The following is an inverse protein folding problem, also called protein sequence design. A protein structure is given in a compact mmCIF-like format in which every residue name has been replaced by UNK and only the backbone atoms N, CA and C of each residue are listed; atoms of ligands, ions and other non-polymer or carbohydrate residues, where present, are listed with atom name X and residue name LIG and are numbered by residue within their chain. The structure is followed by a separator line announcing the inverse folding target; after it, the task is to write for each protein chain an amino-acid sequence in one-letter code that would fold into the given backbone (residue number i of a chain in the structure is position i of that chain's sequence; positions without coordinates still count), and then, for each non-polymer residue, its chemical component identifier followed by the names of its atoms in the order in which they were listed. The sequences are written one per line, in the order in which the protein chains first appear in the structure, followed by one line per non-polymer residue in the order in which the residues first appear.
data_IF_537837895893
#
_entry.id   IF_537837895893
#
_cell.length_a   1.000
_cell.length_b   1.000
_cell.length_c   1.000
_cell.angle_alpha   90.00
_cell.angle_beta   90.00
_cell.angle_gamma   90.00
#
_symmetry.space_group_name_H-M   'P 1'
#
loop_
_entity.id
_entity.type
_entity.pdbx_description
1 polymer ?
#
# COMPACT_ATOMS: atom_id res chain seq x y z
N UNK A 1 18.26 -3.48 19.23
CA UNK A 1 16.97 -4.07 19.41
C UNK A 1 15.80 -3.39 19.92
N UNK A 2 15.18 -3.14 18.44
CA UNK A 2 14.08 -1.79 18.64
C UNK A 2 13.06 -2.33 19.87
N UNK A 3 12.44 -0.91 20.41
CA UNK A 3 11.46 -1.53 21.73
C UNK A 3 10.63 -1.73 21.17
N UNK A 4 9.47 -2.61 21.93
CA UNK A 4 8.07 -2.73 21.65
C UNK A 4 7.32 -1.90 21.93
N UNK A 5 7.79 -0.91 22.83
CA UNK A 5 7.16 0.44 23.32
C UNK A 5 5.79 0.70 22.67
N UNK A 6 4.78 0.98 23.25
CA UNK A 6 3.42 1.75 22.56
C UNK A 6 3.56 3.21 22.49
N UNK A 7 4.77 3.80 22.09
CA UNK A 7 5.22 4.94 21.85
C UNK A 7 6.56 4.75 20.76
N UNK A 8 7.32 3.55 20.38
CA UNK A 8 8.33 3.57 19.78
C UNK A 8 8.41 4.90 18.16
N UNK A 9 9.54 5.44 18.43
CA UNK A 9 8.91 5.94 16.92
C UNK A 9 8.83 5.11 16.02
N UNK A 10 9.57 4.17 15.80
CA UNK A 10 9.48 2.98 14.90
C UNK A 10 8.05 2.40 14.72
N UNK A 11 7.44 2.80 15.44
CA UNK A 11 6.01 2.70 15.90
C UNK A 11 5.47 1.16 15.97
N UNK A 12 6.74 0.40 16.67
CA UNK A 12 6.47 -1.18 16.17
C UNK A 12 6.85 -2.38 15.35
N UNK A 13 7.42 -1.56 14.30
CA UNK A 13 7.88 -2.28 13.47
C UNK A 13 9.27 -3.14 13.63
N UNK A 14 9.56 -4.29 13.25
CA UNK A 14 10.74 -4.57 13.53
C UNK A 14 12.05 -4.69 12.90
N UNK A 15 13.35 -4.91 13.29
CA UNK A 15 14.40 -4.60 13.00
C UNK A 15 14.78 -5.51 11.51
N UNK A 16 14.33 -6.25 11.39
CA UNK A 16 14.03 -7.11 10.34
C UNK A 16 13.33 -6.73 8.90
N UNK A 17 11.99 -6.61 9.17
CA UNK A 17 11.24 -5.34 8.35
C UNK A 17 12.36 -4.05 7.46
N UNK A 18 11.99 -3.44 8.83
CA UNK A 18 12.68 -1.96 8.53
C UNK A 18 13.99 -2.01 7.57
N UNK A 19 14.92 -2.95 8.17
CA UNK A 19 16.16 -3.18 7.46
C UNK A 19 16.31 -3.96 6.01
N UNK A 20 14.97 -4.41 5.72
CA UNK A 20 14.78 -4.80 4.39
C UNK A 20 14.57 -3.67 3.52
N UNK A 21 13.76 -2.65 4.00
CA UNK A 21 13.68 -1.50 2.96
C UNK A 21 14.57 -0.36 3.25
N UNK A 22 15.79 -0.87 3.87
CA UNK A 22 16.55 0.37 4.32
C UNK A 22 16.49 1.59 4.93
N UNK A 23 15.37 1.47 6.21
CA UNK A 23 14.87 1.63 7.27
C UNK A 23 15.91 2.84 7.96
N UNK A 24 16.44 3.73 8.19
CA UNK A 24 17.38 4.08 9.20
C UNK A 24 16.69 4.71 10.28
N UNK A 25 17.69 5.21 11.60
CA UNK A 25 16.97 6.05 12.53
C UNK A 25 18.70 6.53 12.47
N UNK A 26 18.62 8.22 12.54
CA UNK A 26 19.72 8.89 12.59
C UNK A 26 20.00 8.73 14.17
N UNK A 27 20.99 9.58 14.44
CA UNK A 27 21.65 9.64 16.13
C UNK A 27 20.33 11.00 16.66
N UNK A 28 19.71 11.68 16.16
CA UNK A 28 19.17 12.95 16.43
C UNK A 28 17.64 12.11 16.90
N UNK A 29 17.41 10.61 16.56
CA UNK A 29 16.17 9.96 16.43
C UNK A 29 15.24 10.74 15.18
N UNK A 30 16.09 11.12 14.37
CA UNK A 30 15.14 11.11 12.39
C UNK A 30 14.94 9.69 11.95
N UNK A 31 14.17 9.68 11.23
CA UNK A 31 13.93 8.36 10.90
C UNK A 31 14.17 8.93 9.06
N UNK A 32 14.93 7.76 8.19
CA UNK A 32 15.08 7.95 6.74
C UNK A 32 14.13 6.96 5.98
N UNK A 33 14.14 7.42 4.90
CA UNK A 33 13.67 6.48 4.36
C UNK A 33 14.56 6.56 2.69
N UNK A 34 15.09 5.53 2.34
CA UNK A 34 15.72 5.98 1.23
C UNK A 34 14.70 5.64 -0.21
N UNK A 35 14.92 5.99 -0.86
CA UNK A 35 14.47 5.91 -2.32
C UNK A 35 15.76 5.99 -3.21
N UNK A 36 15.25 5.01 -4.42
CA UNK A 36 15.99 4.08 -5.50
C UNK A 36 15.79 4.42 -6.76
N UNK A 37 16.69 4.35 -7.23
CA UNK A 37 16.20 4.00 -8.96
C UNK A 37 16.94 2.56 -9.06
N UNK A 38 16.55 1.37 -9.77
CA UNK A 38 17.60 0.53 -9.73
C UNK A 38 18.58 0.22 -8.40
N UNK A 39 20.18 0.70 -8.16
CA UNK A 39 20.54 0.56 -6.88
C UNK A 39 20.75 1.35 -6.84
N UNK A 40 20.83 2.74 -7.53
CA UNK A 40 21.28 4.40 -7.11
C UNK A 40 20.07 4.47 -6.04
N UNK A 41 20.90 5.03 -4.95
CA UNK A 41 19.73 6.09 -4.15
C UNK A 41 19.46 7.45 -4.57
N UNK A 42 18.84 7.97 -5.29
CA UNK A 42 18.01 8.67 -5.38
C UNK A 42 17.93 10.20 -4.51
N UNK A 43 17.24 9.58 -3.37
CA UNK A 43 16.38 10.39 -2.08
C UNK A 43 16.27 9.95 -1.00
N UNK A 44 16.50 10.90 -0.06
CA UNK A 44 16.08 10.37 1.26
C UNK A 44 14.82 11.43 2.16
N UNK A 45 14.12 10.99 2.24
CA UNK A 45 12.71 11.06 2.73
C UNK A 45 12.98 11.22 3.82
N UNK A 46 13.23 11.92 5.34
CA UNK A 46 13.33 12.13 6.59
C UNK A 46 12.60 12.74 7.50
N UNK A 47 11.94 12.03 7.74
CA UNK A 47 10.51 12.17 9.23
C UNK A 47 11.39 12.84 10.31
N UNK A 48 11.38 14.07 11.06
CA UNK A 48 11.74 14.56 11.78
C UNK A 48 11.11 14.32 12.99
N UNK A 49 12.17 13.85 14.41
CA UNK A 49 11.80 13.26 15.35
C UNK A 49 10.74 13.69 16.41
N UNK A 50 10.96 15.29 16.47
CA UNK A 50 10.11 16.16 16.93
C UNK A 50 8.98 16.73 16.61
N UNK A 51 8.77 16.52 15.42
CA UNK A 51 7.54 16.81 14.89
C UNK A 51 6.52 15.86 14.53
N UNK A 52 5.48 16.21 14.67
CA UNK A 52 4.04 15.46 13.93
C UNK A 52 4.00 14.85 12.97
N UNK A 53 4.62 15.82 11.95
CA UNK A 53 3.70 15.66 10.37
C UNK A 53 5.46 16.50 9.61
N UNK A 54 6.38 16.54 9.88
CA UNK A 54 7.34 17.59 9.15
C UNK A 54 8.17 16.46 8.74
N UNK A 55 8.38 16.35 6.96
CA UNK A 55 9.30 16.12 6.45
C UNK A 55 10.29 17.10 5.67
N UNK A 56 11.73 16.29 5.48
CA UNK A 56 12.55 16.70 4.42
C UNK A 56 12.87 15.39 3.49
N UNK A 57 13.06 16.40 2.15
CA UNK A 57 13.50 15.55 0.94
C UNK A 57 15.14 15.86 0.69
N UNK A 58 15.82 15.17 0.94
CA UNK A 58 17.20 15.08 0.34
C UNK A 58 17.56 14.58 -0.76
N UNK A 59 18.22 15.27 -1.94
CA UNK A 59 18.41 14.80 -3.13
C UNK A 59 16.94 15.15 -3.99
N UNK A 60 17.08 13.99 -5.15
CA UNK A 60 15.94 14.38 -6.17
C UNK A 60 14.56 14.15 -5.55
N UNK A 61 13.55 14.95 -6.39
CA UNK A 61 12.17 14.94 -6.20
C UNK A 61 11.61 13.18 -6.35
N UNK A 62 11.00 12.38 -5.30
CA UNK A 62 10.79 11.31 -5.67
C UNK A 62 9.42 11.03 -5.70
N UNK A 63 8.41 11.94 -6.19
CA UNK A 63 7.26 12.20 -6.54
C UNK A 63 6.67 10.89 -7.88
N UNK A 64 7.59 10.67 -8.64
CA UNK A 64 7.31 9.51 -9.51
C UNK A 64 8.25 7.97 -9.25
N UNK A 65 8.71 8.14 -8.01
CA UNK A 65 8.93 6.76 -7.57
C UNK A 65 8.10 6.22 -6.44
N UNK A 66 8.39 4.59 -6.25
CA UNK A 66 8.05 3.90 -4.94
C UNK A 66 8.81 3.52 -4.06
N UNK A 67 8.24 3.72 -2.90
CA UNK A 67 9.24 3.42 -1.73
C UNK A 67 9.70 1.50 -1.48
N UNK A 68 10.51 1.31 -1.34
CA UNK A 68 10.60 0.28 -0.90
C UNK A 68 10.77 -0.68 -2.50
N UNK A 69 10.09 -0.51 -3.85
CA UNK A 69 10.37 -1.28 -5.25
C UNK A 69 11.83 -1.91 -5.16
N UNK A 70 12.92 -1.16 -4.50
CA UNK A 70 14.15 -2.00 -4.65
C UNK A 70 14.55 -2.68 -3.94
N UNK A 71 13.25 -3.43 -2.94
CA UNK A 71 13.75 -4.35 -1.95
C UNK A 71 13.31 -5.35 -2.74
N UNK A 72 12.23 -5.49 -4.18
CA UNK A 72 11.71 -6.77 -4.91
C UNK A 72 11.70 -6.85 -5.88
N UNK A 73 12.37 -8.12 -6.21
CA UNK A 73 11.81 -8.72 -7.77
C UNK A 73 10.36 -8.02 -8.31
N UNK A 74 10.35 -7.89 -9.30
CA UNK A 74 9.20 -7.63 -10.41
C UNK A 74 8.45 -9.21 -10.78
N UNK A 75 7.09 -9.03 -10.42
CA UNK A 75 6.19 -10.67 -10.87
C UNK A 75 5.94 -11.19 -9.71
N UNK A 76 5.32 -12.27 -9.52
CA UNK A 76 4.89 -12.53 -8.89
C UNK A 76 2.89 -12.79 -8.42
N UNK A 77 2.68 -13.10 -7.20
CA UNK A 77 1.15 -13.13 -7.14
C UNK A 77 0.40 -12.51 -6.40
N UNK A 78 1.25 -11.38 -5.77
CA UNK A 78 0.81 -10.16 -5.77
C UNK A 78 1.71 -9.30 -5.08
N UNK A 79 1.54 -7.81 -5.13
CA UNK A 79 2.20 -6.61 -4.72
C UNK A 79 1.11 -5.97 -3.93
N UNK A 80 1.36 -5.02 -2.92
CA UNK A 80 0.53 -4.29 -1.70
C UNK A 80 1.11 -2.66 -2.08
N UNK A 81 0.01 -2.12 -2.30
CA UNK A 81 0.61 -0.47 -2.39
C UNK A 81 -0.12 0.15 -1.32
N UNK A 82 0.28 1.03 -0.45
CA UNK A 82 -0.40 1.81 0.78
C UNK A 82 -0.04 3.21 0.31
N UNK A 83 -0.27 3.69 1.29
CA UNK A 83 -0.40 5.17 1.15
C UNK A 83 0.96 5.61 1.69
N UNK A 84 1.59 5.20 3.27
CA UNK A 84 2.78 5.56 3.60
C UNK A 84 4.00 4.36 4.44
N UNK A 85 4.96 5.05 3.89
CA UNK A 85 6.18 4.42 4.55
C UNK A 85 6.36 3.31 5.38
N UNK A 86 5.50 3.66 6.27
CA UNK A 86 5.56 2.83 7.87
C UNK A 86 4.38 1.86 7.78
N UNK A 87 3.07 1.89 6.60
CA UNK A 87 2.57 1.23 6.35
C UNK A 87 3.00 0.05 4.95
N UNK A 88 3.89 0.37 4.48
CA UNK A 88 4.43 -0.56 3.21
C UNK A 88 5.46 -1.97 4.25
N UNK A 89 5.82 -1.49 5.74
CA UNK A 89 7.10 -2.23 6.02
C UNK A 89 5.68 -2.73 7.21
N UNK A 90 4.58 -2.37 7.63
CA UNK A 90 3.47 -3.03 8.54
C UNK A 90 2.97 -3.54 7.50
N UNK A 91 2.92 -3.71 6.29
CA UNK A 91 2.02 -4.78 5.73
C UNK A 91 3.31 -6.13 5.64
N UNK A 92 4.31 -6.03 5.37
CA UNK A 92 5.58 -6.47 4.83
C UNK A 92 5.91 -7.74 6.22
N UNK A 93 6.01 -6.76 7.20
CA UNK A 93 5.81 -7.29 8.35
C UNK A 93 4.78 -8.43 8.65
N UNK A 94 3.66 -8.27 8.63
CA UNK A 94 2.32 -8.60 8.78
C UNK A 94 2.10 -10.08 8.14
N UNK A 95 2.56 -10.15 6.58
CA UNK A 95 2.58 -11.44 5.89
C UNK A 95 4.21 -12.14 6.26
N UNK A 96 4.83 -11.44 7.47
CA UNK A 96 5.93 -12.45 8.28
C UNK A 96 6.84 -12.03 7.20
N UNK A 97 7.33 -11.07 6.48
CA UNK A 97 8.10 -10.83 5.42
C UNK A 97 8.57 -11.38 4.34
N UNK A 98 7.43 -11.56 3.90
CA UNK A 98 7.44 -12.73 2.56
C UNK A 98 6.73 -11.92 1.11
N UNK A 99 5.52 -11.26 1.27
CA UNK A 99 4.87 -10.58 0.31
C UNK A 99 5.01 -9.26 -0.21
N UNK A 100 5.28 -8.94 -1.42
CA UNK A 100 5.86 -6.92 -1.52
C UNK A 100 5.00 -6.26 -1.24
N UNK A 101 5.36 -5.21 -0.36
CA UNK A 101 4.41 -4.06 -0.61
C UNK A 101 5.64 -2.41 -0.61
N UNK A 102 4.71 -1.60 -1.20
CA UNK A 102 5.26 -0.79 -1.76
C UNK A 102 4.76 0.70 -0.92
N UNK A 103 4.76 1.68 -1.12
CA UNK A 103 4.17 2.69 -0.98
C UNK A 103 4.21 4.28 -1.28
N UNK A 104 3.90 5.09 -1.54
CA UNK A 104 3.24 6.22 -2.62
C UNK A 104 4.38 7.53 -1.41
N UNK A 105 5.18 8.11 -1.78
CA UNK A 105 6.47 8.98 -1.69
C UNK A 105 5.67 10.39 -1.08
N UNK A 106 4.45 10.38 -1.93
CA UNK A 106 3.80 11.79 -1.62
C UNK A 106 1.95 11.73 -0.83
N UNK A 107 2.01 10.88 -0.57
CA UNK A 107 0.59 10.40 0.11
C UNK A 107 -0.37 10.34 -1.04
N UNK A 108 -1.74 10.20 -1.15
CA UNK A 108 -2.98 10.21 -1.99
C UNK A 108 -2.95 11.03 -3.43
N UNK A 109 -2.49 12.22 -2.96
CA UNK A 109 -2.48 12.91 -4.13
C UNK A 109 -1.59 12.58 -5.15
N UNK A 110 -0.63 12.13 -4.53
CA UNK A 110 0.73 11.55 -5.88
C UNK A 110 0.58 10.33 -6.18
N UNK A 111 -0.79 9.41 -5.59
CA UNK A 111 -0.88 8.18 -5.90
C UNK A 111 -0.66 7.95 -7.35
N UNK A 112 -1.61 8.18 -8.01
CA UNK A 112 -2.22 8.41 -9.53
C UNK A 112 -0.74 8.57 -10.37
N UNK A 113 0.17 9.49 -10.36
CA UNK A 113 1.56 10.08 -10.59
C UNK A 113 3.01 8.91 -10.69
N UNK A 114 2.90 8.45 -9.45
CA UNK A 114 3.85 7.38 -8.80
C UNK A 114 3.77 5.91 -9.40
N UNK A 115 1.90 5.63 -9.24
CA UNK A 115 1.77 4.08 -10.20
C UNK A 115 1.95 3.97 -11.54
N UNK A 116 1.77 5.64 -12.48
CA UNK A 116 2.04 5.36 -13.72
C UNK A 116 3.00 5.30 -13.77
N UNK A 117 4.15 5.98 -13.49
CA UNK A 117 5.31 5.83 -13.64
C UNK A 117 6.52 4.81 -13.34
N UNK A 118 5.32 4.01 -12.62
CA UNK A 118 6.24 2.01 -12.10
C UNK A 118 4.84 1.37 -12.30
N UNK A 119 4.87 1.64 -13.71
CA UNK A 119 3.26 0.44 -14.15
C UNK A 119 3.60 -0.61 -14.41
N UNK A 120 4.91 -0.64 -15.04
CA UNK A 120 5.11 -2.31 -16.03
C UNK A 120 5.57 -2.99 -14.97
N UNK A 121 6.41 -2.20 -13.57
CA UNK A 121 6.61 -3.00 -12.72
C UNK A 121 5.50 -3.81 -11.43
N UNK A 122 4.48 -2.59 -11.33
CA UNK A 122 3.00 -3.03 -10.72
C UNK A 122 2.60 -4.12 -11.62
N UNK A 123 2.35 -3.80 -13.23
CA UNK A 123 1.58 -5.16 -13.77
C UNK A 123 2.17 -6.33 -14.05
N UNK A 124 3.53 -6.35 -13.65
CA UNK A 124 4.23 -7.58 -13.41
C UNK A 124 3.34 -8.97 -12.26
N UNK A 125 2.23 -8.20 -11.95
CA UNK A 125 2.06 -9.26 -10.29
C UNK A 125 0.63 -9.61 -10.62
N UNK A 126 0.55 -10.94 -10.35
CA UNK A 126 -1.25 -11.25 -10.62
C UNK A 126 -1.72 -10.68 -10.13
N UNK A 127 -1.88 -10.10 -8.63
CA UNK A 127 -2.82 -9.19 -8.33
C UNK A 127 -2.26 -7.63 -7.60
N UNK A 128 -2.50 -6.37 -7.51
CA UNK A 128 -2.68 -5.49 -6.58
C UNK A 128 -3.50 -5.21 -5.74
N UNK A 129 -3.54 -4.82 -4.18
CA UNK A 129 -3.98 -4.92 -3.42
C UNK A 129 -3.56 -3.39 -2.95
N UNK A 130 -4.54 -2.66 -2.81
CA UNK A 130 -4.66 -1.34 -2.64
C UNK A 130 -4.94 -0.91 -1.41
N UNK A 131 -4.23 -1.07 -0.39
CA UNK A 131 -4.26 -0.39 1.25
C UNK A 131 -4.00 0.95 1.73
N UNK A 132 -4.92 1.83 1.06
CA UNK A 132 -5.13 2.89 1.53
C UNK A 132 -5.70 3.36 3.00
N UNK A 133 -5.54 4.94 3.40
CA UNK A 133 -5.66 5.17 4.51
C UNK A 133 -7.65 5.44 4.55
N UNK A 134 -8.26 5.14 5.44
CA UNK A 134 -9.84 4.74 5.40
C UNK A 134 -10.31 5.82 5.74
N UNK A 135 -9.67 7.02 5.12
CA UNK A 135 -10.75 8.33 4.70
C UNK A 135 -10.66 8.28 3.47
N UNK A 136 -11.40 9.77 3.05
CA UNK A 136 -11.85 10.02 1.76
C UNK A 136 -10.87 10.36 0.93
N UNK A 137 -9.83 10.73 1.12
CA UNK A 137 -8.55 10.71 0.13
C UNK A 137 -7.95 9.55 -0.18
N UNK A 138 -7.53 8.89 0.98
CA UNK A 138 -6.96 7.77 0.33
C UNK A 138 -7.88 6.25 -0.08
N UNK A 139 -9.36 6.45 -0.17
CA UNK A 139 -10.35 5.68 -0.41
C UNK A 139 -10.36 6.27 -2.32
N UNK A 140 -10.61 7.74 -2.45
CA UNK A 140 -10.43 8.24 -3.87
C UNK A 140 -9.20 7.76 -4.56
N UNK A 141 -8.24 7.48 -3.95
CA UNK A 141 -6.95 7.39 -4.46
C UNK A 141 -6.91 6.01 -4.87
N UNK A 142 -7.58 5.10 -3.84
CA UNK A 142 -7.48 3.61 -4.41
C UNK A 142 -8.19 3.33 -5.45
N UNK A 143 -9.47 3.73 -5.83
CA UNK A 143 -10.51 4.03 -6.75
C UNK A 143 -9.61 4.82 -8.15
N UNK A 144 -9.08 5.77 -8.08
CA UNK A 144 -7.97 5.74 -9.32
C UNK A 144 -6.98 5.01 -9.43
N UNK A 145 -5.95 4.49 -8.58
CA UNK A 145 -5.39 3.43 -8.94
C UNK A 145 -5.77 2.43 -9.37
N UNK A 146 -6.90 1.31 -8.82
CA UNK A 146 -8.19 0.51 -9.38
C UNK A 146 -8.36 0.58 -10.70
N UNK A 147 -8.56 1.42 -11.22
CA UNK A 147 -8.66 1.91 -12.48
C UNK A 147 -7.47 1.35 -13.53
N UNK A 148 -6.41 1.66 -13.09
CA UNK A 148 -5.04 1.49 -13.93
C UNK A 148 -4.92 -0.16 -14.43
N UNK A 149 -5.58 -0.73 -13.29
CA UNK A 149 -5.22 -2.20 -13.33
C UNK A 149 -6.61 -3.14 -13.15
N UNK A 150 -7.32 -2.87 -14.44
CA UNK A 150 -8.59 -3.66 -14.67
C UNK A 150 -8.23 -5.04 -14.44
N UNK A 151 -8.98 -5.70 -13.69
CA UNK A 151 -9.08 -7.36 -13.41
C UNK A 151 -7.50 -7.68 -12.47
N UNK A 152 -6.69 -6.81 -12.11
CA UNK A 152 -5.74 -6.77 -11.21
C UNK A 152 -5.91 -6.27 -9.66
N UNK A 153 -6.32 -5.47 -9.80
CA UNK A 153 -6.65 -4.61 -8.64
C UNK A 153 -8.07 -4.79 -7.93
N UNK A 154 -7.67 -5.02 -6.35
CA UNK A 154 -8.29 -5.45 -5.03
C UNK A 154 -8.27 -4.02 -4.05
N UNK A 155 -9.12 -3.41 -3.54
CA UNK A 155 -9.36 -2.54 -2.83
C UNK A 155 -9.54 -3.27 -1.24
N UNK A 156 -8.28 -2.95 -0.17
CA UNK A 156 -8.57 -3.45 1.07
C UNK A 156 -9.26 -2.65 2.15
N UNK A 157 -10.65 -3.15 2.04
CA UNK A 157 -11.21 -2.28 3.74
C UNK A 157 -10.80 -2.37 4.84
N UNK A 158 -10.19 -1.85 5.66
CA UNK A 158 -9.20 -2.11 6.55
C UNK A 158 -10.10 -1.71 7.77
N UNK A 159 -10.02 -2.09 9.28
CA UNK A 159 -10.73 -1.77 10.03
C UNK A 159 -10.21 -0.85 10.90
N UNK A 160 -9.04 -0.24 10.88
CA UNK A 160 -8.13 0.45 11.09
C UNK A 160 -7.80 1.87 10.05
N UNK A 161 -7.34 2.84 10.52
CA UNK A 161 -7.22 4.11 9.66
C UNK A 161 -6.36 3.51 8.85
N UNK A 162 -5.12 2.98 8.96
CA UNK A 162 -3.78 2.29 8.15
C UNK A 162 -3.47 1.46 8.60
N UNK A 163 -2.47 0.53 7.70
CA UNK A 163 -1.69 -0.74 8.12
C UNK A 163 -1.15 -0.88 9.29
N UNK A 164 -0.51 0.46 9.39
CA UNK A 164 0.42 0.28 10.94
C UNK A 164 -0.34 0.15 12.06
N UNK A 165 -1.68 0.93 12.03
CA UNK A 165 -2.29 0.77 13.65
C UNK A 165 -2.79 -0.43 13.75
N UNK A 166 -3.30 -1.74 13.12
CA UNK A 166 -3.45 -2.99 12.93
C UNK A 166 -1.64 -3.47 13.88
N UNK A 167 -0.58 -3.25 13.56
CA UNK A 167 0.87 -3.46 13.97
C UNK A 167 0.72 -2.67 15.49
N UNK A 168 0.67 -1.62 15.73
CA UNK A 168 0.54 -1.20 17.16
C UNK A 168 -0.79 -1.13 18.22
N UNK A 169 -1.79 -2.04 17.39
CA UNK A 169 -3.17 -2.62 18.13
C UNK A 169 -1.83 -4.06 18.75
N UNK A 170 -1.20 -4.88 17.74
CA UNK A 170 -1.00 -6.24 17.99
C UNK A 170 -1.64 -7.28 16.93
N UNK A 171 -2.59 -6.44 16.16
CA UNK A 171 -3.58 -7.53 15.09
C UNK A 171 -3.31 -7.72 13.92
N UNK A 172 -2.05 -7.74 13.55
CA UNK A 172 -1.33 -8.43 12.69
C UNK A 172 -2.23 -9.62 11.66
N UNK A 173 -2.57 -10.50 12.78
CA UNK A 173 -3.59 -11.55 12.10
C UNK A 173 -5.20 -10.54 11.15
N UNK A 174 -5.24 -9.65 12.05
CA UNK A 174 -6.35 -9.33 11.65
C UNK A 174 -6.57 -8.60 9.93
N UNK A 175 -5.21 -7.97 10.13
CA UNK A 175 -4.88 -7.16 8.76
C UNK A 175 -5.07 -7.61 8.15
N UNK A 176 -4.31 -9.52 7.78
CA UNK A 176 -4.25 -10.36 7.10
C UNK A 176 -5.51 -10.88 6.42
N UNK A 177 -6.53 -10.72 7.26
CA UNK A 177 -7.91 -11.54 7.32
C UNK A 177 -8.88 -10.09 6.50
N UNK A 178 -8.28 -9.57 6.85
CA UNK A 178 -8.96 -7.61 6.17
C UNK A 178 -8.35 -7.82 4.53
N UNK A 179 -7.40 -8.11 4.54
CA UNK A 179 -6.49 -8.04 3.44
C UNK A 179 -7.02 -9.63 2.41
N UNK A 180 -7.50 -10.47 2.67
CA UNK A 180 -7.75 -11.62 2.01
C UNK A 180 -9.08 -11.53 1.71
N UNK A 181 -10.03 -10.60 2.38
CA UNK A 181 -11.46 -10.19 1.84
C UNK A 181 -11.62 -9.23 1.08
N UNK A 182 -10.55 -8.60 0.84
CA UNK A 182 -10.17 -7.55 -0.40
C UNK A 182 -11.05 -8.06 -1.74
N UNK A 183 -11.91 -7.24 -1.98
CA UNK A 183 -12.73 -7.62 -3.43
C UNK A 183 -12.15 -7.03 -4.46
N UNK A 184 -12.18 -7.56 -5.45
CA UNK A 184 -11.71 -6.82 -6.96
C UNK A 184 -12.61 -5.81 -7.22
N UNK A 185 -11.61 -4.36 -7.88
CA UNK A 185 -11.96 -3.40 -8.51
C UNK A 185 -13.03 -3.51 -9.34
N UNK A 186 -14.28 -3.18 -9.21
CA UNK A 186 -15.38 -2.83 -10.71
C UNK A 186 -15.28 -1.90 -11.13
N UNK A 187 -15.34 -1.04 -12.16
CA UNK A 187 -15.84 0.19 -12.67
C UNK A 187 -17.17 0.08 -12.61
N UNK A 188 -17.70 1.22 -12.46
CA UNK A 188 -19.32 2.11 -12.53
C UNK A 188 -19.42 1.45 -13.83
N UNK A 189 -20.68 0.69 -14.17
CA UNK A 189 -21.51 0.18 -15.27
C UNK A 189 -20.72 -0.84 -16.12
N UNK A 190 -19.70 -1.72 -15.10
CA UNK A 190 -19.40 -2.96 -15.79
C UNK A 190 -19.89 -3.96 -15.16
N UNK A 191 -20.74 -4.93 -15.36
CA UNK A 191 -21.68 -6.26 -15.44
C UNK A 191 -20.50 -7.35 -15.06
N UNK A 192 -20.04 -7.86 -14.07
CA UNK A 192 -19.31 -9.45 -14.36
C UNK A 192 -19.98 -9.92 -14.56
N UNK A 193 -19.25 -11.24 -15.28
CA UNK A 193 -20.04 -12.32 -16.06
C UNK A 193 -20.74 -13.42 -14.83
N UNK A 194 -20.29 -13.14 -13.58
CA UNK A 194 -21.18 -14.07 -12.85
C UNK A 194 -22.30 -13.50 -12.67
N UNK A 195 -22.58 -12.26 -12.29
CA UNK A 195 -23.89 -11.42 -12.32
C UNK A 195 -24.55 -11.71 -13.48
N UNK A 196 -23.96 -11.15 -14.68
CA UNK A 196 -24.87 -11.63 -15.65
C UNK A 196 -25.62 -12.83 -16.01
N UNK A 197 -25.08 -14.02 -14.86
CA UNK A 197 -25.70 -15.17 -15.32
C UNK A 197 -27.05 -15.57 -14.50
N UNK A 198 -26.59 -14.56 -13.39
CA UNK A 198 -28.09 -14.76 -12.71
C UNK A 198 -28.96 -13.66 -12.94
N UNK A 199 -28.75 -12.91 -13.70
CA UNK A 199 -30.17 -11.56 -14.13
C UNK A 199 -30.31 -12.62 -15.21
N UNK A 200 -29.49 -12.93 -16.62
CA UNK A 200 -29.97 -13.87 -17.35
C UNK A 200 -31.26 -15.11 -17.07
N UNK A 201 -31.06 -15.54 -16.10
CA UNK A 201 -31.80 -16.83 -15.55
C UNK A 201 -32.83 -16.41 -14.69
N UNK A 202 -33.25 -15.32 -14.40
CA UNK A 202 -34.25 -14.90 -13.99
C UNK A 202 -35.56 -14.89 -14.44
N UNK A 203 -36.54 -16.01 -14.38
CA UNK A 203 -37.74 -15.42 -15.03
C UNK A 203 -38.29 -14.24 -15.46
N UNK A 204 -38.55 -13.93 -16.88
CA UNK A 204 -39.03 -13.04 -17.20
C UNK A 204 -41.09 -13.06 -16.90
N UNK A 205 -40.40 -11.69 -15.83
CA UNK A 205 -42.43 -11.44 -14.92
C UNK A 205 -42.65 -11.00 -16.59
N UNK A 206 -43.81 -11.65 -17.29
CA UNK A 206 -44.37 -11.39 -18.17
C UNK A 206 -45.46 -10.30 -18.08
N UNK A 207 -45.87 -9.40 -18.04
CA UNK A 207 -46.66 -8.17 -18.19
C UNK A 207 -48.30 -8.39 -18.22
N UNK A 208 -48.99 -8.79 -17.20
CA UNK A 208 -50.21 -9.02 -16.96
C UNK A 208 -50.76 -7.65 -18.03
N UNK A 209 -51.39 -8.06 -19.32
CA UNK A 209 -52.48 -7.26 -20.01
C UNK A 209 -53.28 -7.23 -19.26
#
# INVERSE_FOLDING_TARGET
KYSKAKNSPLRNLSSDALSHYGVKLSDNGNILFPYFTGNELISLKIRKSNSVKEFIVMGDNPASLLFGIQAFKPGGKAVTITEGEFDAVAVYQAFGCKYPAVSIPTGAKGALKACKANFEWLNSFDSIYLAFDMDDDGQKAAIQIAELFPGKAKIVKMRHKDANEYIKAGEEAQFVKDWWSATDYVPDGIVVGNTLWDRVNQPMVTPKV
#
